data_IF_312118494049
#
_entry.id   IF_312118494049
#
_cell.length_a   1.000
_cell.length_b   1.000
_cell.length_c   1.000
_cell.angle_alpha   90.00
_cell.angle_beta   90.00
_cell.angle_gamma   90.00
#
_symmetry.space_group_name_H-M   'P 1'
#
loop_
_entity.id
_entity.type
_entity.pdbx_description
1 polymer ?
#
# COMPACT_ATOMS: atom_id res chain seq x y z
N UNK A 1 21.23 -18.84 6.28
CA UNK A 1 21.15 -17.55 7.46
C UNK A 1 20.34 -16.50 7.13
N UNK A 2 20.57 -16.43 5.98
CA UNK A 2 19.32 -14.65 5.19
C UNK A 2 18.04 -14.71 5.11
N UNK A 3 17.76 -16.33 4.66
CA UNK A 3 16.53 -16.42 5.01
C UNK A 3 15.67 -16.78 5.75
N UNK A 4 16.49 -17.12 6.97
CA UNK A 4 16.02 -16.98 8.41
C UNK A 4 16.16 -15.59 9.19
N UNK A 5 16.43 -15.03 8.60
CA UNK A 5 16.16 -13.66 9.00
C UNK A 5 15.20 -13.01 8.51
N UNK A 6 15.05 -12.79 7.92
CA UNK A 6 13.76 -12.69 6.44
C UNK A 6 12.50 -13.35 7.39
N UNK A 7 12.38 -14.93 7.38
CA UNK A 7 11.35 -15.41 7.59
C UNK A 7 11.10 -14.44 9.35
N UNK A 8 12.15 -14.68 9.79
CA UNK A 8 12.07 -13.97 11.15
C UNK A 8 11.28 -12.51 11.40
N UNK A 9 12.01 -11.56 10.90
CA UNK A 9 10.90 -10.41 10.47
C UNK A 9 9.35 -10.30 9.79
N UNK A 10 9.18 -11.28 8.76
CA UNK A 10 8.23 -11.56 8.23
C UNK A 10 6.92 -12.39 8.98
N UNK A 11 8.02 -13.04 10.38
CA UNK A 11 6.88 -13.61 11.30
C UNK A 11 6.72 -12.89 12.33
N UNK A 12 7.61 -12.02 12.60
CA UNK A 12 7.39 -10.65 13.93
C UNK A 12 6.12 -9.79 13.30
N UNK A 13 6.28 -9.43 11.80
CA UNK A 13 4.84 -8.04 11.63
C UNK A 13 3.86 -8.98 11.54
N UNK A 14 3.84 -10.36 10.69
CA UNK A 14 2.77 -11.14 11.08
C UNK A 14 2.20 -11.38 12.28
N UNK A 15 2.57 -11.71 13.24
CA UNK A 15 2.35 -11.64 14.72
C UNK A 15 2.08 -10.58 15.35
N UNK A 16 2.31 -9.47 15.01
CA UNK A 16 2.25 -7.89 15.60
C UNK A 16 0.79 -7.65 14.79
N UNK A 17 0.70 -7.40 13.26
CA UNK A 17 -1.07 -7.57 12.91
C UNK A 17 -1.91 -8.73 13.50
N UNK A 18 -1.75 -9.92 13.73
CA UNK A 18 -2.85 -10.76 14.70
C UNK A 18 -2.72 -10.36 15.74
N UNK A 19 -1.57 -9.60 16.66
CA UNK A 19 -2.28 -9.95 17.67
C UNK A 19 -3.22 -8.60 18.25
N UNK A 20 -2.74 -7.29 16.93
CA UNK A 20 -4.14 -6.01 16.62
C UNK A 20 -5.20 -6.50 16.64
N UNK A 21 -5.41 -7.30 15.78
CA UNK A 21 -6.69 -7.94 15.11
C UNK A 21 -7.42 -8.46 16.28
N UNK A 22 -6.74 -9.22 17.10
CA UNK A 22 -7.35 -9.82 18.05
C UNK A 22 -7.49 -8.94 19.03
N UNK A 23 -6.87 -8.37 19.75
CA UNK A 23 -7.31 -7.51 20.81
C UNK A 23 -8.63 -6.45 19.94
N UNK A 24 -8.71 -6.18 18.40
CA UNK A 24 -9.64 -5.46 18.14
C UNK A 24 -11.16 -6.36 18.51
N UNK A 25 -11.46 -7.71 18.00
CA UNK A 25 -11.84 -8.74 17.94
C UNK A 25 -12.23 -9.07 19.32
N UNK A 26 -11.35 -8.89 20.40
CA UNK A 26 -12.02 -9.15 21.39
C UNK A 26 -12.94 -8.44 22.27
N UNK A 27 -12.52 -7.01 21.89
CA UNK A 27 -13.40 -5.87 22.24
C UNK A 27 -14.76 -6.18 21.90
N UNK A 28 -14.95 -6.78 20.22
CA UNK A 28 -16.45 -6.88 19.88
C UNK A 28 -16.93 -8.00 20.06
N UNK A 29 -16.21 -8.81 20.65
CA UNK A 29 -17.13 -10.18 21.04
C UNK A 29 -17.77 -9.95 22.22
N UNK A 30 -18.12 -9.24 22.62
CA UNK A 30 -19.37 -9.25 23.69
C UNK A 30 -20.59 -8.69 22.62
N UNK A 31 -21.12 -9.33 21.80
CA UNK A 31 -22.45 -9.08 21.30
C UNK A 31 -22.87 -10.66 20.99
N UNK A 32 -23.40 -11.45 21.50
CA UNK A 32 -24.31 -12.72 21.51
C UNK A 32 -24.53 -13.23 20.18
N UNK A 33 -24.31 -12.47 18.75
CA UNK A 33 -23.81 -13.47 17.30
C UNK A 33 -23.18 -13.98 16.83
N UNK A 34 -22.89 -15.64 17.16
CA UNK A 34 -21.88 -16.28 16.86
C UNK A 34 -21.94 -16.64 15.04
N UNK A 35 -21.60 -15.54 14.73
CA UNK A 35 -21.21 -15.95 12.84
C UNK A 35 -19.65 -16.02 12.85
N UNK A 36 -19.47 -17.22 12.13
CA UNK A 36 -18.02 -17.95 11.93
C UNK A 36 -17.28 -16.19 11.35
N UNK A 37 -16.53 -16.11 12.52
CA UNK A 37 -15.14 -15.24 11.64
C UNK A 37 -13.68 -16.36 11.07
N UNK A 38 -13.65 -15.24 10.07
CA UNK A 38 -12.63 -15.85 9.20
C UNK A 38 -11.45 -14.89 9.02
N UNK A 39 -10.23 -15.23 9.07
CA UNK A 39 -9.12 -14.68 9.03
C UNK A 39 -8.16 -15.44 7.88
N UNK A 40 -7.82 -14.62 7.19
CA UNK A 40 -6.57 -15.28 6.10
C UNK A 40 -5.97 -14.25 5.71
N UNK A 41 -4.54 -14.82 5.90
CA UNK A 41 -3.52 -13.55 5.65
C UNK A 41 -2.52 -14.31 4.76
N UNK A 42 -2.03 -13.57 3.52
CA UNK A 42 -0.54 -14.37 2.70
C UNK A 42 0.30 -13.30 1.91
N UNK A 43 1.13 -13.95 1.98
CA UNK A 43 2.37 -12.90 2.07
C UNK A 43 2.90 -13.61 0.40
N UNK A 44 2.98 -12.99 -0.56
CA UNK A 44 3.32 -13.07 -1.92
C UNK A 44 4.60 -12.36 -2.03
N UNK A 45 5.31 -12.99 -3.22
CA UNK A 45 6.96 -12.22 -3.63
C UNK A 45 6.04 -12.16 -5.14
N UNK A 46 6.15 -10.71 -5.52
CA UNK A 46 5.49 -10.09 -7.26
C UNK A 46 6.64 -10.11 -7.74
N UNK A 47 7.73 -9.59 -7.41
CA UNK A 47 8.36 -9.02 -8.28
C UNK A 47 9.91 -9.42 -7.60
N UNK A 48 11.23 -9.75 -8.48
CA UNK A 48 12.36 -9.86 -8.15
C UNK A 48 13.08 -8.62 -9.06
N UNK A 49 13.47 -7.20 -8.55
CA UNK A 49 13.74 -6.45 -9.10
C UNK A 49 15.08 -5.58 -9.31
N UNK A 50 15.92 -5.07 -9.66
CA UNK A 50 17.20 -4.02 -9.33
C UNK A 50 17.52 -4.92 -8.07
N UNK A 51 17.50 -5.73 -6.95
CA UNK A 51 18.19 -6.45 -6.07
C UNK A 51 16.97 -6.37 -5.40
N UNK A 52 15.93 -6.29 -5.07
CA UNK A 52 14.74 -5.56 -4.51
C UNK A 52 14.07 -7.26 -4.64
N UNK A 53 13.22 -7.42 -3.31
CA UNK A 53 11.89 -8.44 -3.76
C UNK A 53 10.47 -7.22 -3.22
N UNK A 54 9.80 -6.87 -4.50
CA UNK A 54 7.77 -6.80 -4.08
C UNK A 54 7.60 -8.05 -3.36
N UNK A 55 6.77 -7.40 -2.37
CA UNK A 55 5.92 -8.46 -1.63
C UNK A 55 4.63 -7.95 -1.72
N UNK A 56 3.26 -8.95 -1.27
CA UNK A 56 2.14 -8.02 -1.54
C UNK A 56 1.70 -9.15 0.13
N UNK A 57 1.12 -8.11 0.89
CA UNK A 57 0.77 -9.03 1.96
C UNK A 57 -0.70 -8.58 2.22
N UNK A 58 -1.56 -9.60 1.67
CA UNK A 58 -3.29 -9.51 1.78
C UNK A 58 -3.92 -10.19 2.57
N UNK A 59 -4.94 -9.67 3.55
CA UNK A 59 -5.61 -10.03 4.97
C UNK A 59 -7.10 -9.90 4.31
N UNK A 60 -7.47 -11.36 4.66
CA UNK A 60 -9.07 -11.02 3.80
C UNK A 60 -9.93 -11.56 5.66
N UNK A 61 -10.82 -11.00 5.99
CA UNK A 61 -11.46 -10.84 7.02
C UNK A 61 -12.86 -11.21 6.39
N UNK A 62 -13.86 -12.23 7.49
CA UNK A 62 -15.30 -12.30 7.18
C UNK A 62 -15.68 -11.70 8.26
N UNK A 63 -16.47 -11.34 9.05
CA UNK A 63 -17.65 -10.68 9.67
C UNK A 63 -19.17 -10.44 9.25
N UNK A 64 -19.84 -11.37 10.46
CA UNK A 64 -20.97 -11.58 9.82
C UNK A 64 -21.70 -11.45 8.58
N UNK A 65 -21.31 -12.31 7.82
CA UNK A 65 -21.94 -13.18 6.65
C UNK A 65 -21.43 -11.86 5.65
N UNK A 66 -20.68 -10.65 5.85
CA UNK A 66 -20.55 -9.91 4.97
C UNK A 66 -19.25 -10.16 3.98
N UNK A 67 -18.40 -10.45 3.09
CA UNK A 67 -17.10 -10.50 3.11
C UNK A 67 -16.87 -8.67 3.34
N UNK A 68 -15.69 -8.72 4.27
CA UNK A 68 -14.78 -7.66 3.88
C UNK A 68 -13.95 -7.77 2.66
N UNK A 69 -13.64 -6.24 2.15
CA UNK A 69 -12.77 -6.24 0.86
C UNK A 69 -11.68 -6.31 1.54
N UNK A 70 -10.18 -7.61 0.86
CA UNK A 70 -9.05 -7.65 1.30
C UNK A 70 -8.01 -6.26 1.62
N UNK A 71 -7.83 -5.84 2.52
CA UNK A 71 -6.78 -5.36 2.78
C UNK A 71 -5.54 -5.67 1.98
N UNK A 72 -4.91 -5.19 1.35
CA UNK A 72 -3.44 -5.13 0.17
C UNK A 72 -2.51 -4.23 0.79
N UNK A 73 -1.44 -4.50 1.35
CA UNK A 73 -0.41 -3.93 1.42
C UNK A 73 0.84 -4.43 0.94
N UNK A 74 1.93 -3.23 0.48
CA UNK A 74 3.09 -3.67 -0.81
C UNK A 74 4.08 -3.36 0.13
N UNK A 75 5.22 -4.06 0.26
CA UNK A 75 6.46 -4.36 1.11
C UNK A 75 8.04 -4.10 -0.36
N UNK A 76 8.53 -3.45 0.15
CA UNK A 76 10.13 -3.69 -0.73
C UNK A 76 11.11 -3.60 0.08
N UNK A 77 11.59 -5.58 -0.03
CA UNK A 77 12.76 -5.85 0.94
C UNK A 77 13.94 -5.93 0.12
N UNK A 78 15.01 -5.05 -0.23
CA UNK A 78 16.53 -5.24 -0.26
C UNK A 78 16.82 -6.68 -0.34
N UNK A 79 17.01 -7.13 -0.94
CA UNK A 79 17.49 -8.69 -1.15
C UNK A 79 18.44 -9.66 -0.34
N UNK A 80 19.39 -8.20 -0.48
CA UNK A 80 20.96 -8.62 -0.18
C UNK A 80 21.47 -8.31 1.68
N UNK A 81 20.42 -7.55 1.92
CA UNK A 81 20.68 -7.19 3.52
C UNK A 81 19.25 -7.43 4.06
N UNK A 82 18.08 -7.82 3.32
CA UNK A 82 16.91 -8.29 4.10
C UNK A 82 16.13 -7.04 5.03
N UNK A 83 16.35 -5.71 4.73
CA UNK A 83 15.69 -4.47 5.38
C UNK A 83 14.40 -4.55 4.36
N UNK A 84 13.42 -3.69 4.91
CA UNK A 84 12.80 -3.12 4.55
C UNK A 84 13.62 -1.91 3.36
N UNK A 85 12.91 -1.30 2.63
CA UNK A 85 12.84 -0.36 2.29
C UNK A 85 12.07 0.66 2.17
N UNK A 86 12.07 2.57 2.04
CA UNK A 86 10.96 3.48 2.21
C UNK A 86 11.22 3.98 0.40
N UNK A 87 10.47 4.73 0.24
CA UNK A 87 10.34 5.07 -1.07
C UNK A 87 11.41 6.41 -1.26
N UNK A 88 11.57 7.11 -0.15
CA UNK A 88 13.11 7.80 -0.14
C UNK A 88 13.73 7.25 -0.25
N UNK A 89 14.14 5.67 0.05
CA UNK A 89 15.22 5.14 0.07
C UNK A 89 15.81 4.70 -1.16
N UNK A 90 14.65 4.39 -2.02
CA UNK A 90 14.63 4.15 -3.97
C UNK A 90 14.94 4.81 -4.55
N UNK A 91 14.13 6.05 -4.26
CA UNK A 91 14.18 6.87 -5.32
C UNK A 91 14.96 7.98 -5.17
N UNK A 92 15.56 9.23 -6.09
CA UNK A 92 16.70 10.12 -5.73
C UNK A 92 15.66 11.43 -5.46
N UNK A 93 14.66 11.60 -6.10
CA UNK A 93 13.52 12.90 -6.45
C UNK A 93 12.63 12.72 -6.13
N UNK A 94 11.89 12.65 -4.83
CA UNK A 94 10.76 12.63 -4.25
C UNK A 94 9.86 13.19 -4.30
N UNK A 95 9.94 14.80 -4.41
CA UNK A 95 9.31 15.38 -5.13
C UNK A 95 8.77 15.56 -6.79
N UNK A 96 9.65 14.94 -7.63
CA UNK A 96 8.97 15.26 -8.79
C UNK A 96 8.28 13.56 -8.98
N UNK A 97 8.17 12.40 -8.48
CA UNK A 97 7.87 11.50 -7.33
C UNK A 97 6.49 11.50 -7.63
N UNK A 98 5.77 12.69 -5.99
CA UNK A 98 5.43 12.48 -5.83
C UNK A 98 4.53 13.79 -7.06
N UNK A 99 4.78 14.63 -7.90
CA UNK A 99 4.14 15.37 -8.50
C UNK A 99 3.59 13.97 -9.58
N UNK A 100 4.23 13.53 -10.17
CA UNK A 100 3.93 12.28 -11.31
C UNK A 100 3.14 11.37 -10.57
N UNK A 101 3.04 10.48 -9.44
CA UNK A 101 2.18 10.38 -8.87
C UNK A 101 0.42 11.19 -8.73
N UNK A 102 0.56 11.96 -8.23
CA UNK A 102 -0.18 13.48 -8.62
C UNK A 102 -1.40 13.50 -9.44
N UNK A 103 -0.16 14.12 -10.70
CA UNK A 103 -0.67 14.10 -11.97
C UNK A 103 -1.52 12.78 -12.67
N UNK A 104 -1.04 11.64 -12.57
CA UNK A 104 -1.35 10.50 -12.92
C UNK A 104 -2.61 9.98 -11.85
N UNK A 105 -2.80 10.10 -10.80
CA UNK A 105 -4.08 10.10 -9.82
C UNK A 105 -5.34 10.82 -10.39
N UNK A 106 -4.88 12.05 -10.70
CA UNK A 106 -5.92 12.80 -10.88
C UNK A 106 -6.26 12.92 -12.47
N UNK A 107 -5.69 11.92 -13.31
CA UNK A 107 -6.13 11.57 -14.49
C UNK A 107 -6.82 10.93 -14.75
N UNK A 108 -6.84 9.73 -13.53
CA UNK A 108 -7.49 8.82 -13.50
C UNK A 108 -8.76 8.65 -12.90
N UNK A 109 -9.08 9.89 -12.01
CA UNK A 109 -10.39 10.55 -11.88
C UNK A 109 -11.45 10.63 -12.57
N UNK A 110 -11.09 11.08 -13.24
CA UNK A 110 -11.74 12.00 -14.72
C UNK A 110 -12.42 13.17 -14.11
N UNK A 111 -11.83 13.94 -13.59
CA UNK A 111 -12.22 15.43 -12.80
C UNK A 111 -12.94 16.44 -14.08
N UNK A 112 -14.25 17.26 -13.11
CA UNK A 112 -14.26 18.30 -13.90
C UNK A 112 -13.54 19.31 -13.96
N UNK A 113 -13.24 19.61 -15.22
CA UNK A 113 -12.32 20.98 -15.60
C UNK A 113 -12.52 21.98 -14.86
N UNK A 114 -12.09 23.12 -14.28
CA UNK A 114 -12.36 24.26 -13.49
C UNK A 114 -13.01 23.96 -12.50
N UNK A 115 -13.22 23.16 -11.72
CA UNK A 115 -13.66 22.68 -10.79
C UNK A 115 -12.73 22.45 -9.47
N UNK A 116 -12.70 23.25 -8.06
CA UNK A 116 -11.67 23.01 -7.30
C UNK A 116 -12.01 21.48 -6.93
N UNK A 117 -10.53 21.20 -6.44
CA UNK A 117 -10.45 19.44 -6.06
C UNK A 117 -11.22 19.06 -4.76
N UNK A 118 -11.21 20.41 -3.88
CA UNK A 118 -12.18 20.15 -2.80
C UNK A 118 -13.90 19.63 -2.97
N UNK A 119 -13.91 20.22 -3.81
CA UNK A 119 -15.76 20.77 -4.31
C UNK A 119 -15.45 19.18 -4.63
N UNK A 120 -15.01 18.64 -5.28
CA UNK A 120 -14.88 17.21 -6.05
C UNK A 120 -14.67 16.54 -5.17
N UNK A 121 -14.44 16.25 -3.63
CA UNK A 121 -13.92 14.82 -2.74
C UNK A 121 -12.77 14.67 -3.04
N UNK A 122 -11.66 15.75 -3.22
CA UNK A 122 -10.33 15.67 -3.00
C UNK A 122 -9.56 16.50 -2.19
N UNK A 123 -8.94 15.72 -1.43
CA UNK A 123 -8.37 16.89 0.18
C UNK A 123 -7.34 16.23 -0.20
N UNK A 124 -6.16 16.98 -1.12
CA UNK A 124 -4.85 17.01 -1.06
C UNK A 124 -4.12 17.76 0.10
N UNK A 125 -2.60 17.32 0.33
CA UNK A 125 -2.15 18.05 1.20
C UNK A 125 -2.23 19.50 0.71
N UNK A 126 -1.98 20.39 1.70
CA UNK A 126 -1.70 21.85 1.53
C UNK A 126 -0.42 22.45 0.36
N UNK A 127 0.48 21.15 -0.02
CA UNK A 127 1.08 21.59 -1.26
C UNK A 127 0.72 21.16 -2.31
N UNK A 128 -0.57 20.32 -2.30
CA UNK A 128 -1.23 19.95 -4.00
C UNK A 128 -0.72 18.80 -4.18
N UNK A 129 -0.29 17.93 -3.89
CA UNK A 129 -0.11 16.71 -3.87
C UNK A 129 -0.05 15.79 -3.14
N UNK A 130 0.22 14.55 -3.71
CA UNK A 130 -0.44 13.04 -2.95
C UNK A 130 1.22 12.97 -2.33
N UNK A 131 1.05 12.63 -0.89
CA UNK A 131 2.18 12.70 0.21
C UNK A 131 2.48 11.07 -0.18
N UNK A 132 4.00 11.42 -0.35
CA UNK A 132 5.09 10.16 -0.19
C UNK A 132 4.40 8.51 0.76
N UNK A 133 4.12 7.51 -0.18
CA UNK A 133 3.81 5.94 0.68
C UNK A 133 4.63 5.26 0.26
N UNK A 134 5.10 3.88 1.63
CA UNK A 134 5.80 3.77 1.60
C UNK A 134 5.50 1.94 1.33
N UNK A 135 4.05 1.99 0.89
CA UNK A 135 3.08 0.65 0.30
C UNK A 135 3.00 0.90 -1.33
N UNK A 136 4.37 0.50 -1.72
CA UNK A 136 4.66 0.63 -2.84
C UNK A 136 5.35 -0.90 -3.35
N UNK A 137 5.32 -1.19 -5.07
CA UNK A 137 6.01 -2.47 -5.29
C UNK A 137 6.72 -1.62 -6.46
N UNK A 138 7.92 -2.30 -6.83
CA UNK A 138 8.49 -2.24 -8.14
C UNK A 138 9.02 -3.87 -9.01
N UNK A 139 9.01 -3.14 -10.42
CA UNK A 139 8.92 -4.43 -11.35
C UNK A 139 9.50 -3.74 -12.59
N UNK A 140 9.86 -4.66 -13.57
CA UNK A 140 10.63 -4.68 -14.77
C UNK A 140 9.64 -3.37 -15.63
N UNK A 141 8.43 -3.45 -15.10
CA UNK A 141 7.06 -2.69 -15.92
C UNK A 141 6.92 -1.08 -15.46
N UNK A 142 7.72 -1.21 -14.19
CA UNK A 142 7.46 -0.23 -13.58
C UNK A 142 7.05 0.20 -12.05
N UNK A 143 6.79 0.94 -11.24
CA UNK A 143 5.81 1.30 -10.18
C UNK A 143 4.89 1.38 -9.78
N UNK A 144 4.40 0.34 -8.74
CA UNK A 144 2.50 0.69 -8.44
C UNK A 144 3.16 1.42 -7.36
N UNK A 145 1.95 2.25 -6.27
CA UNK A 145 1.80 2.64 -5.23
C UNK A 145 0.44 2.97 -4.69
N UNK A 146 0.06 2.43 -3.26
CA UNK A 146 -1.25 2.35 -3.51
C UNK A 146 -1.43 3.11 -1.74
N UNK A 147 -2.71 3.67 -2.16
CA UNK A 147 -2.85 4.54 -0.89
C UNK A 147 -4.16 4.72 -0.17
N UNK A 148 -4.81 4.69 0.70
CA UNK A 148 -5.80 4.70 1.16
C UNK A 148 -6.49 5.72 1.27
N UNK A 149 -7.27 5.60 0.60
CA UNK A 149 -8.26 7.00 0.23
C UNK A 149 -9.50 7.68 1.65
N UNK A 150 -9.51 6.66 2.37
CA UNK A 150 -10.14 7.61 3.72
C UNK A 150 -10.20 8.84 4.01
N UNK A 151 -9.00 9.11 3.87
CA UNK A 151 -8.25 10.81 4.37
C UNK A 151 -8.07 12.02 2.75
N UNK A 152 -7.83 11.15 1.41
CA UNK A 152 -7.76 12.18 0.41
C UNK A 152 -8.76 12.03 -0.12
N UNK A 153 -10.04 10.80 -0.54
CA UNK A 153 -10.78 11.08 -1.12
C UNK A 153 -12.15 9.83 -1.23
N UNK A 154 -12.61 10.27 0.55
CA UNK A 154 -13.45 9.15 1.28
C UNK A 154 -14.47 9.17 0.53
N UNK A 155 -14.92 9.70 -0.49
CA UNK A 155 -16.51 9.71 -0.92
C UNK A 155 -16.21 8.76 -2.35
N UNK A 156 -15.10 8.83 -2.84
CA UNK A 156 -14.80 8.15 -4.16
C UNK A 156 -14.03 6.90 -4.17
N UNK A 157 -13.18 6.51 -3.42
CA UNK A 157 -12.75 5.20 -3.51
C UNK A 157 -12.53 4.93 -2.05
N UNK A 158 -12.39 3.79 -1.76
CA UNK A 158 -11.73 3.35 -0.76
C UNK A 158 -10.15 3.21 -0.58
N UNK A 159 -10.36 2.77 -1.77
CA UNK A 159 -8.65 2.38 -2.03
C UNK A 159 -7.79 2.67 -3.51
N UNK A 160 -6.94 3.41 -3.58
CA UNK A 160 -6.39 3.37 -5.39
C UNK A 160 -4.80 2.92 -5.28
N UNK A 161 -5.10 2.65 -6.08
CA UNK A 161 -3.01 2.10 -6.58
C UNK A 161 -3.01 3.07 -7.88
N UNK A 162 -1.64 3.90 -7.96
CA UNK A 162 -1.01 4.86 -9.27
C UNK A 162 0.16 3.97 -9.56
N UNK A 163 -0.10 3.54 -10.64
CA UNK A 163 1.13 3.14 -11.75
C UNK A 163 1.64 4.13 -12.41
N UNK A 164 3.12 3.67 -12.32
CA UNK A 164 3.95 4.56 -12.96
C UNK A 164 4.81 3.43 -13.92
N UNK A 165 4.53 3.54 -15.10
CA UNK A 165 5.47 2.90 -15.99
C UNK A 165 6.95 2.88 -16.14
N UNK A 166 7.96 1.87 -16.40
CA UNK A 166 9.10 1.63 -16.52
C UNK A 166 10.15 3.27 -17.22
N UNK A 167 9.45 3.61 -18.08
CA UNK A 167 10.13 4.78 -18.87
C UNK A 167 10.23 5.81 -18.31
N UNK A 168 9.03 6.24 -17.14
CA UNK A 168 8.98 7.25 -16.26
C UNK A 168 9.58 7.41 -14.89
N UNK A 169 9.41 5.89 -14.37
CA UNK A 169 10.03 6.08 -13.37
C UNK A 169 11.50 5.79 -13.28
N UNK A 170 12.10 5.04 -14.47
CA UNK A 170 13.21 4.66 -14.39
C UNK A 170 14.35 5.84 -14.10
N UNK A 171 14.03 7.39 -14.25
CA UNK A 171 15.64 8.05 -14.31
C UNK A 171 15.09 8.42 -12.37
N UNK A 172 14.27 8.34 -12.01
CA UNK A 172 13.78 8.55 -9.93
C UNK A 172 14.72 7.53 -9.79
N UNK A 173 15.54 6.01 -9.99
CA UNK A 173 15.95 5.17 -9.26
C UNK A 173 17.09 6.10 -8.75
N UNK A 174 17.56 6.08 -7.54
CA UNK A 174 18.77 5.46 -6.82
C UNK A 174 19.86 4.51 -7.48
N UNK A 175 20.87 5.28 -7.79
CA UNK A 175 22.19 4.59 -8.63
C UNK A 175 22.83 3.63 -7.58
#
# INVERSE_FOLDING_TARGET
RRWERFRHAAQEALASEVRQSTADLEQEAESDYLSPWYYAASLEVEADYRGCLSLAYTVSTNALDTPGSPLRKYYLLDSRKGTLLSAAEVFSDTLALREMLTDTFLEKLGLTPGMPLQEQGILLPADGRLPLTDDFRISSQGATFRYDMSTLAPTILPESEVFLPAEVIEPLYKK
#
